data_IF_446085415676
#
_entry.id   IF_446085415676
#
_cell.length_a   1.000
_cell.length_b   1.000
_cell.length_c   1.000
_cell.angle_alpha   90.00
_cell.angle_beta   90.00
_cell.angle_gamma   90.00
#
_symmetry.space_group_name_H-M   'P 1'
#
loop_
_entity.id
_entity.type
_entity.pdbx_description
1 polymer ?
#
# COMPACT_ATOMS: atom_id res chain seq x y z
N UNK A 1 -22.95 -0.52 25.83
CA UNK A 1 -22.28 -1.26 24.47
C UNK A 1 -21.37 -0.27 24.19
N UNK A 2 -20.08 -0.25 24.26
CA UNK A 2 -19.14 0.72 23.79
C UNK A 2 -19.15 0.47 22.14
N UNK A 3 -19.26 1.19 21.11
CA UNK A 3 -19.49 1.35 19.64
C UNK A 3 -17.52 0.77 19.61
N UNK A 4 -17.31 0.16 18.88
CA UNK A 4 -16.00 -0.51 18.41
C UNK A 4 -15.42 0.94 17.34
N UNK A 5 -14.73 1.89 17.29
CA UNK A 5 -14.56 2.90 16.49
C UNK A 5 -13.55 2.35 15.48
N UNK A 6 -13.93 1.68 14.38
CA UNK A 6 -13.27 1.43 13.29
C UNK A 6 -12.46 2.27 12.70
N UNK A 7 -11.31 2.85 13.26
CA UNK A 7 -10.05 3.10 13.04
C UNK A 7 -10.01 3.13 11.39
N UNK A 8 -10.29 3.99 9.91
CA UNK A 8 -10.24 3.34 9.08
C UNK A 8 -8.72 4.05 8.30
N UNK A 9 -7.65 3.60 7.89
CA UNK A 9 -6.57 4.00 7.30
C UNK A 9 -6.69 3.62 5.91
N UNK A 10 -6.79 4.85 4.93
CA UNK A 10 -6.29 4.77 3.53
C UNK A 10 -5.59 4.66 2.93
N UNK A 11 -5.32 4.16 1.61
CA UNK A 11 -3.91 4.19 0.92
C UNK A 11 -4.30 5.00 -0.48
N UNK A 12 -3.85 5.96 -0.80
CA UNK A 12 -3.81 6.96 -1.69
C UNK A 12 -3.00 6.88 -2.78
N UNK A 13 -3.55 7.20 -4.02
CA UNK A 13 -2.57 6.80 -5.03
C UNK A 13 -2.65 8.06 -6.01
N UNK A 14 -1.75 8.71 -6.47
CA UNK A 14 -1.81 9.86 -7.32
C UNK A 14 -1.41 10.04 -8.42
N UNK A 15 -1.98 9.75 -9.55
CA UNK A 15 -1.43 9.40 -11.32
C UNK A 15 -1.78 10.85 -11.94
N UNK A 16 -0.38 11.00 -12.20
CA UNK A 16 0.17 12.44 -13.46
C UNK A 16 -0.11 11.56 -14.98
N UNK A 17 -1.42 11.70 -15.63
CA UNK A 17 -1.39 11.07 -16.60
C UNK A 17 -1.32 12.34 -18.00
N UNK A 18 -0.28 12.19 -18.54
CA UNK A 18 -0.03 13.15 -19.94
C UNK A 18 -0.71 12.18 -21.05
N UNK A 19 -1.91 13.02 -21.61
CA UNK A 19 -2.78 12.14 -22.67
C UNK A 19 -3.56 13.35 -22.93
N UNK A 20 -3.23 13.94 -24.51
CA UNK A 20 -4.37 14.34 -25.45
C UNK A 20 -4.73 13.75 -26.15
N UNK A 21 -5.85 13.06 -26.05
CA UNK A 21 -6.98 12.67 -26.91
C UNK A 21 -8.11 12.05 -26.67
N UNK A 22 -8.97 11.80 -27.99
CA UNK A 22 -10.55 11.24 -27.17
C UNK A 22 -11.03 10.06 -26.61
N UNK A 23 -9.72 9.26 -26.40
CA UNK A 23 -9.80 8.10 -25.15
C UNK A 23 -10.07 8.35 -23.97
N UNK A 24 -10.45 9.32 -23.42
CA UNK A 24 -10.56 9.67 -21.91
C UNK A 24 -11.11 8.46 -20.98
N UNK A 25 -12.28 8.42 -21.78
CA UNK A 25 -12.89 7.38 -21.05
C UNK A 25 -12.21 5.83 -20.75
N UNK A 26 -11.53 5.50 -21.70
CA UNK A 26 -10.84 4.08 -20.98
C UNK A 26 -9.34 4.43 -20.60
N UNK A 27 -8.40 5.63 -20.99
CA UNK A 27 -7.44 5.97 -19.84
C UNK A 27 -7.87 5.77 -18.27
N UNK A 28 -8.83 6.73 -18.00
CA UNK A 28 -9.29 6.97 -16.81
C UNK A 28 -9.77 5.28 -16.35
N UNK A 29 -9.95 4.40 -17.06
CA UNK A 29 -10.14 2.87 -16.35
C UNK A 29 -9.15 2.29 -15.69
N UNK A 30 -7.92 2.14 -16.74
CA UNK A 30 -6.70 1.54 -16.79
C UNK A 30 -6.21 2.24 -15.64
N UNK A 31 -5.97 3.68 -15.55
CA UNK A 31 -5.73 4.23 -14.64
C UNK A 31 -5.83 3.96 -13.28
N UNK A 32 -7.57 4.07 -12.85
CA UNK A 32 -7.73 3.45 -11.75
C UNK A 32 -7.63 1.99 -11.39
N UNK A 33 -7.78 1.61 -12.22
CA UNK A 33 -6.67 -0.69 -12.27
C UNK A 33 -5.76 -0.38 -11.81
N UNK A 34 -4.67 0.20 -12.38
CA UNK A 34 -3.52 0.54 -11.91
C UNK A 34 -3.00 1.06 -10.68
N UNK A 35 -4.33 2.40 -10.08
CA UNK A 35 -4.13 3.22 -8.86
C UNK A 35 -4.33 1.65 -7.95
N UNK A 36 -5.43 1.04 -7.92
CA UNK A 36 -6.21 -0.31 -7.08
C UNK A 36 -5.24 -1.54 -6.91
N UNK A 37 -3.93 -1.83 -7.93
CA UNK A 37 -3.11 -2.94 -7.95
C UNK A 37 -1.70 -2.45 -7.15
N UNK A 38 -1.32 -0.88 -7.41
CA UNK A 38 -0.27 -0.15 -6.45
C UNK A 38 -0.64 -0.32 -4.83
N UNK A 39 -1.87 0.38 -4.71
CA UNK A 39 -2.74 0.18 -3.10
C UNK A 39 -2.66 -0.98 -2.88
N UNK A 40 -3.51 -2.28 -3.75
CA UNK A 40 -2.66 -3.70 -2.78
C UNK A 40 -1.97 -4.80 -2.92
N UNK A 41 -0.84 -3.58 -3.76
CA UNK A 41 0.47 -4.49 -3.20
C UNK A 41 1.21 -3.91 -2.49
N UNK A 42 0.95 -2.12 -2.31
CA UNK A 42 1.57 -1.66 -0.38
C UNK A 42 1.08 -1.87 0.04
N UNK A 43 0.18 -2.71 0.69
CA UNK A 43 -0.58 -2.92 1.40
C UNK A 43 -0.71 -4.35 2.03
N UNK A 44 -0.26 -5.35 0.83
CA UNK A 44 0.44 -6.41 1.04
C UNK A 44 1.46 -6.12 1.52
N UNK A 45 2.79 -5.57 1.14
CA UNK A 45 4.39 -5.27 1.97
C UNK A 45 3.64 -4.84 3.32
N UNK A 46 3.00 -3.93 3.98
CA UNK A 46 2.81 -3.40 5.09
C UNK A 46 2.27 -4.95 6.01
N UNK A 47 0.67 -5.60 5.32
CA UNK A 47 0.62 -6.81 5.90
C UNK A 47 1.49 -7.49 5.98
N UNK A 48 2.86 -7.97 5.33
CA UNK A 48 3.73 -9.00 5.45
C UNK A 48 4.85 -8.29 6.62
N UNK A 49 5.21 -6.91 7.03
CA UNK A 49 5.58 -6.98 7.97
C UNK A 49 5.21 -6.76 9.06
N UNK A 50 3.63 -6.37 9.35
CA UNK A 50 2.59 -6.37 10.08
C UNK A 50 2.79 -8.41 10.85
N UNK A 51 2.62 -9.16 9.92
CA UNK A 51 2.33 -10.65 10.31
C UNK A 51 4.17 -10.72 10.81
N UNK A 52 5.46 -10.48 10.34
CA UNK A 52 6.78 -10.77 10.77
C UNK A 52 6.93 -9.94 12.10
N UNK A 53 6.24 -9.17 12.27
CA UNK A 53 6.75 -8.41 14.00
C UNK A 53 7.25 -9.46 15.12
N UNK A 54 6.46 -10.39 15.65
CA UNK A 54 7.37 -11.45 16.61
C UNK A 54 8.51 -11.75 16.48
N UNK A 55 8.88 -12.15 15.15
CA UNK A 55 10.23 -12.23 14.48
C UNK A 55 11.09 -11.16 14.34
N UNK A 56 10.92 -10.01 13.59
CA UNK A 56 11.53 -8.73 13.68
C UNK A 56 12.01 -8.15 15.23
N UNK A 57 10.79 -8.27 16.43
CA UNK A 57 11.11 -7.74 17.53
C UNK A 57 11.96 -8.67 18.27
N UNK A 58 12.07 -9.70 18.21
CA UNK A 58 12.66 -10.39 18.75
C UNK A 58 14.09 -10.87 19.07
N UNK A 59 14.33 -10.13 20.40
CA UNK A 59 15.75 -9.69 21.25
C UNK A 59 16.32 -10.91 21.04
N UNK A 60 16.16 -12.24 21.33
CA UNK A 60 17.40 -13.26 21.40
C UNK A 60 17.44 -13.73 20.28
N UNK A 61 16.99 -13.06 19.23
CA UNK A 61 17.40 -13.66 17.53
C UNK A 61 18.23 -12.70 16.68
N UNK A 62 19.97 -13.01 16.26
CA UNK A 62 20.37 -12.31 15.41
C UNK A 62 20.01 -12.08 14.20
N UNK A 63 20.38 -12.87 13.14
CA UNK A 63 19.74 -12.83 12.08
C UNK A 63 18.32 -13.65 12.12
N UNK A 64 17.34 -12.70 11.89
CA UNK A 64 16.16 -13.23 11.43
C UNK A 64 15.61 -14.00 10.34
N UNK A 65 16.33 -13.66 9.51
CA UNK A 65 15.72 -14.31 7.86
C UNK A 65 14.88 -13.97 7.52
N UNK A 66 14.75 -12.18 7.56
CA UNK A 66 13.41 -11.81 6.92
C UNK A 66 13.90 -11.04 6.31
N UNK A 67 14.86 -11.35 5.09
CA UNK A 67 15.79 -11.07 4.11
C UNK A 67 14.61 -10.41 3.03
N UNK A 68 15.11 -9.41 2.20
CA UNK A 68 14.56 -8.98 0.90
C UNK A 68 13.66 -9.85 0.07
N UNK A 69 14.54 -11.07 -0.16
CA UNK A 69 13.66 -12.38 -0.61
C UNK A 69 12.76 -13.13 -0.24
N UNK A 70 12.99 -13.38 0.99
CA UNK A 70 12.10 -13.92 2.09
C UNK A 70 10.72 -12.86 1.96
N UNK A 71 11.00 -11.64 2.02
CA UNK A 71 9.44 -10.68 1.79
C UNK A 71 8.69 -10.40 0.90
N UNK A 72 9.55 -10.76 -0.19
CA UNK A 72 9.27 -10.46 -2.05
C UNK A 72 8.56 -11.88 -2.04
N UNK A 73 8.77 -12.72 -1.36
CA UNK A 73 8.16 -14.64 -1.75
C UNK A 73 6.60 -14.25 -1.06
N UNK A 74 6.88 -13.53 0.01
CA UNK A 74 5.75 -13.27 1.04
C UNK A 74 4.37 -12.58 0.39
N UNK A 75 5.08 -11.25 0.25
CA UNK A 75 4.56 -10.35 -0.29
C UNK A 75 3.67 -10.36 -1.94
N UNK A 76 4.62 -11.28 -2.65
CA UNK A 76 4.18 -11.64 -4.00
C UNK A 76 2.83 -12.73 -4.05
N UNK A 77 3.08 -13.47 -2.73
CA UNK A 77 2.20 -14.92 -2.58
C UNK A 77 0.71 -14.23 -2.09
N UNK A 78 0.87 -13.23 -0.95
CA UNK A 78 -0.48 -12.29 -0.56
C UNK A 78 -0.99 -11.30 -1.60
N UNK A 79 -0.34 -10.61 -2.51
CA UNK A 79 -0.73 -10.09 -3.67
C UNK A 79 -1.50 -10.99 -4.49
N UNK A 80 -0.93 -11.48 -5.22
CA UNK A 80 -1.24 -13.02 -5.98
C UNK A 80 -2.78 -13.16 -5.58
N UNK A 81 -2.97 -13.66 -4.01
CA UNK A 81 -3.93 -13.69 -3.49
C UNK A 81 -5.54 -13.20 -3.20
N UNK A 82 -4.99 -11.42 -3.25
CA UNK A 82 -5.50 -10.53 -2.83
C UNK A 82 -6.06 -9.71 -4.32
N UNK A 83 -5.32 -9.30 -5.42
CA UNK A 83 -5.90 -8.86 -6.49
C UNK A 83 -5.66 -9.78 -7.50
N UNK A 84 -5.50 -11.14 -7.39
CA UNK A 84 -5.47 -12.43 -8.65
C UNK A 84 -4.52 -11.97 -9.75
N UNK A 85 -3.18 -11.30 -9.46
CA UNK A 85 -2.54 -10.80 -10.54
C UNK A 85 -1.60 -11.65 -9.89
N UNK A 86 -0.42 -12.40 -10.79
CA UNK A 86 0.61 -13.06 -10.86
C UNK A 86 1.97 -11.55 -11.29
N UNK A 87 2.79 -11.23 -10.21
CA UNK A 87 3.70 -10.11 -10.33
C UNK A 87 4.72 -11.27 -11.14
N UNK A 88 5.07 -12.55 -11.09
CA UNK A 88 6.41 -13.14 -11.71
C UNK A 88 6.03 -13.38 -12.98
N UNK A 89 4.20 -12.97 -13.49
CA UNK A 89 4.34 -13.39 -15.45
C UNK A 89 3.46 -12.31 -15.67
N UNK A 90 3.69 -10.93 -15.29
CA UNK A 90 3.10 -9.61 -15.75
C UNK A 90 2.50 -9.72 -17.18
N UNK A 91 3.47 -10.12 -17.69
CA UNK A 91 3.06 -9.80 -19.14
C UNK A 91 1.99 -10.65 -19.64
N UNK A 92 1.43 -11.92 -19.61
CA UNK A 92 0.65 -12.78 -19.60
C UNK A 92 -0.61 -12.19 -19.15
N UNK A 93 -0.55 -11.47 -17.73
CA UNK A 93 -2.00 -10.64 -16.81
C UNK A 93 -2.40 -10.05 -17.62
N UNK A 94 -3.87 -9.70 -17.86
CA UNK A 94 -4.51 -8.88 -18.52
C UNK A 94 -4.91 -7.41 -17.73
N UNK A 95 -3.51 -7.19 -17.22
CA UNK A 95 -3.99 -5.61 -16.80
C UNK A 95 -3.34 -4.50 -17.30
N UNK A 96 -3.18 -3.12 -16.69
CA UNK A 96 -2.97 -1.77 -17.82
C UNK A 96 -1.69 -2.59 -17.92
N UNK A 97 -0.91 -1.93 -18.30
CA UNK A 97 0.41 -1.49 -19.35
C UNK A 97 0.94 -0.95 -18.31
N UNK A 98 0.52 0.47 -17.72
CA UNK A 98 0.74 1.00 -16.60
C UNK A 98 1.20 0.67 -15.26
N UNK A 99 0.20 -0.33 -15.07
CA UNK A 99 1.00 -1.51 -14.06
C UNK A 99 1.70 -2.59 -14.19
N UNK A 100 1.94 -2.88 -15.56
CA UNK A 100 2.88 -3.54 -16.00
C UNK A 100 4.22 -3.13 -15.57
N UNK A 101 4.10 -2.13 -15.82
CA UNK A 101 5.26 -0.91 -15.54
C UNK A 101 5.71 -0.95 -14.26
N UNK A 102 4.85 -0.38 -13.28
CA UNK A 102 5.00 0.60 -12.27
C UNK A 102 4.66 -0.93 -10.94
N UNK A 103 4.19 -2.06 -10.89
CA UNK A 103 4.18 -2.84 -9.70
C UNK A 103 5.94 -3.48 -9.83
N UNK A 104 6.52 -3.46 -10.72
CA UNK A 104 7.73 -3.98 -10.17
C UNK A 104 8.46 -2.98 -9.61
N UNK A 105 8.16 -1.93 -10.13
CA UNK A 105 9.01 -0.31 -9.39
C UNK A 105 8.89 -0.73 -7.77
N UNK A 106 7.43 -0.35 -7.61
CA UNK A 106 7.24 -0.73 -6.21
C UNK A 106 7.46 -1.56 -5.51
N UNK A 107 7.67 -2.76 -6.11
CA UNK A 107 7.87 -4.31 -5.23
C UNK A 107 9.52 -3.66 -5.57
N UNK A 108 10.52 -3.43 -6.24
CA UNK A 108 11.70 -3.24 -5.86
C UNK A 108 12.08 -1.77 -4.62
N UNK A 109 11.07 -1.22 -4.59
CA UNK A 109 11.25 -0.30 -3.82
C UNK A 109 11.21 -0.59 -2.23
N UNK A 110 9.56 -1.69 -2.13
CA UNK A 110 9.48 -2.37 -0.93
C UNK A 110 11.01 -2.97 -0.77
N UNK A 111 11.57 -4.10 -1.21
CA UNK A 111 12.67 -4.66 -1.45
C UNK A 111 13.87 -4.11 -0.61
N UNK A 112 14.41 -3.15 -1.22
CA UNK A 112 15.09 -1.79 -1.14
C UNK A 112 15.14 -1.45 0.42
N UNK A 113 13.70 -0.42 1.03
CA UNK A 113 13.21 -0.82 2.14
C UNK A 113 13.66 -2.04 3.55
N UNK A 114 13.21 -3.05 3.06
CA UNK A 114 13.49 -4.17 3.71
C UNK A 114 14.65 -4.22 3.83
N UNK A 115 15.69 -4.36 2.80
CA UNK A 115 17.87 -4.04 2.99
C UNK A 115 17.94 -3.15 3.52
N UNK A 116 17.45 -1.98 3.68
CA UNK A 116 18.16 -0.83 3.98
C UNK A 116 17.65 -0.59 6.03
N UNK A 117 17.05 -1.82 6.23
CA UNK A 117 16.23 -2.01 7.85
C UNK A 117 16.88 -3.41 8.16
N UNK A 118 17.98 -3.76 7.11
CA UNK A 118 18.79 -5.40 7.88
C UNK A 118 19.40 -4.97 8.84
N UNK A 119 20.33 -4.18 9.23
CA UNK A 119 20.60 -3.68 10.77
C UNK A 119 20.31 -3.66 11.26
N UNK A 120 19.07 -3.28 11.32
CA UNK A 120 18.31 -2.92 12.66
C UNK A 120 17.68 -4.16 13.03
N UNK A 121 16.75 -5.04 11.77
CA UNK A 121 15.98 -5.86 11.65
C UNK A 121 17.08 -6.72 12.64
N UNK A 122 18.23 -7.18 12.43
CA UNK A 122 19.26 -8.46 12.89
C UNK A 122 19.96 -7.61 14.16
N UNK A 123 19.58 -6.77 14.69
CA UNK A 123 20.12 -6.34 16.17
C UNK A 123 19.58 -7.15 17.30
N UNK A 124 20.80 -7.75 17.94
CA UNK A 124 20.03 -8.24 19.26
C UNK A 124 20.26 -7.90 20.27
N UNK A 125 19.84 -8.27 21.13
CA UNK A 125 19.39 -7.22 22.62
C UNK A 125 18.04 -5.91 22.84
N UNK A 126 17.40 -5.91 21.60
CA UNK A 126 16.76 -5.00 21.07
C UNK A 126 15.30 -5.79 21.03
N UNK A 127 14.37 -5.27 21.50
CA UNK A 127 13.20 -5.69 21.39
C UNK A 127 12.16 -4.79 20.12
N UNK A 128 11.39 -3.97 20.55
CA UNK A 128 11.32 -2.96 19.58
C UNK A 128 12.00 -2.36 18.52
N UNK A 129 11.98 -2.93 17.71
CA UNK A 129 13.06 -2.41 16.38
C UNK A 129 12.70 -0.98 15.58
N UNK A 130 11.14 -0.44 15.86
CA UNK A 130 11.00 0.36 15.27
C UNK A 130 10.10 0.00 13.67
N UNK A 131 10.52 -0.45 13.23
CA UNK A 131 10.37 -1.18 12.19
C UNK A 131 8.79 -2.26 11.99
N UNK A 132 7.84 -1.28 12.09
CA UNK A 132 6.54 -1.03 11.83
C UNK A 132 6.04 -1.11 10.22
N UNK A 133 4.91 -1.44 10.49
CA UNK A 133 3.75 -1.73 9.09
C UNK A 133 3.99 -0.01 8.08
N UNK A 134 3.47 0.87 9.56
CA UNK A 134 3.75 1.97 8.75
C UNK A 134 5.02 2.99 8.91
N UNK A 135 5.90 2.65 9.13
CA UNK A 135 7.35 3.25 8.81
C UNK A 135 7.55 2.46 7.33
N UNK A 136 7.38 1.48 7.50
CA UNK A 136 7.71 0.12 6.09
C UNK A 136 6.71 1.09 4.72
N UNK A 137 5.94 1.09 5.42
CA UNK A 137 5.34 1.81 4.23
C UNK A 137 5.35 3.55 3.70
N UNK A 138 5.58 4.08 4.61
CA UNK A 138 5.89 5.36 4.30
C UNK A 138 7.45 5.19 3.46
N UNK A 139 8.56 4.79 3.83
CA UNK A 139 9.65 4.66 3.38
C UNK A 139 9.75 4.09 1.65
N UNK A 140 8.61 2.94 1.73
CA UNK A 140 9.11 2.46 0.22
C UNK A 140 8.03 2.90 -0.57
N UNK A 141 7.05 3.73 0.00
CA UNK A 141 5.68 4.77 -0.97
C UNK A 141 7.00 6.15 -1.45
N UNK A 142 7.81 6.63 -0.54
CA UNK A 142 9.28 7.51 -0.93
C UNK A 142 9.73 7.32 -2.05
N UNK A 143 10.75 5.98 -1.61
CA UNK A 143 11.67 5.46 -2.53
C UNK A 143 11.07 5.05 -4.24
N UNK A 144 9.72 4.93 -3.92
CA UNK A 144 9.18 4.58 -5.19
C UNK A 144 8.40 5.82 -5.71
N UNK A 145 8.11 6.99 -4.88
CA UNK A 145 7.90 8.44 -5.71
C UNK A 145 8.79 8.78 -6.50
N UNK A 146 10.24 9.00 -5.94
CA UNK A 146 11.38 9.64 -6.23
C UNK A 146 12.06 8.60 -7.75
N UNK A 147 11.42 7.97 -7.88
CA UNK A 147 11.41 7.36 -9.55
C UNK A 147 10.32 7.00 -10.44
N UNK A 148 9.30 7.60 -9.93
CA UNK A 148 7.67 7.23 -10.80
C UNK A 148 7.05 8.36 -11.27
N UNK A 149 7.17 9.54 -10.10
CA UNK A 149 6.33 10.42 -9.74
C UNK A 149 5.03 9.66 -9.43
N UNK A 150 4.49 8.56 -8.89
CA UNK A 150 3.46 8.03 -8.07
C UNK A 150 3.46 8.62 -6.88
N UNK A 151 2.62 9.15 -6.38
CA UNK A 151 2.02 9.66 -5.14
C UNK A 151 1.26 8.14 -4.22
N UNK A 152 1.97 7.37 -2.90
CA UNK A 152 1.31 6.92 -2.23
C UNK A 152 1.32 7.20 -0.50
N UNK A 153 0.26 7.59 -0.11
CA UNK A 153 -0.20 8.20 1.01
C UNK A 153 -1.15 7.06 2.01
N UNK A 154 -0.61 6.67 3.18
CA UNK A 154 -1.23 6.27 4.30
C UNK A 154 -2.00 7.56 5.09
N UNK A 155 -3.29 7.70 5.07
CA UNK A 155 -3.94 8.63 5.89
C UNK A 155 -4.82 7.30 6.63
N UNK A 156 -5.05 8.66 8.05
CA UNK A 156 -6.01 8.11 9.08
C UNK A 156 -6.89 9.35 9.83
N UNK A 157 -7.92 9.36 10.49
CA UNK A 157 -8.63 10.49 11.09
C UNK A 157 -9.35 9.66 12.50
N UNK A 158 -8.47 10.19 13.39
CA UNK A 158 -7.08 11.48 13.12
C UNK A 158 -6.03 10.89 13.28
N UNK A 159 -5.16 11.78 12.20
CA UNK A 159 -3.67 11.07 12.06
C UNK A 159 -2.41 11.70 13.18
N UNK A 160 -1.93 10.41 13.56
CA UNK A 160 -0.85 10.75 13.91
C UNK A 160 0.19 11.72 13.74
N UNK A 161 0.22 11.81 12.49
CA UNK A 161 1.28 12.29 11.74
C UNK A 161 0.83 13.48 10.78
N UNK A 162 1.19 14.84 11.27
CA UNK A 162 0.22 15.62 10.23
C UNK A 162 0.40 15.91 8.51
N UNK A 163 1.70 15.09 8.41
CA UNK A 163 2.08 14.92 7.08
C UNK A 163 0.81 13.74 6.38
N UNK A 164 0.30 13.35 6.98
CA UNK A 164 -0.58 11.83 6.52
C UNK A 164 -2.03 12.27 7.50
N UNK A 165 -2.61 13.88 7.32
CA UNK A 165 -3.62 14.17 7.59
C UNK A 165 -4.34 14.16 5.98
N UNK A 166 -6.00 14.03 6.67
CA UNK A 166 -6.35 13.70 5.36
C UNK A 166 -7.07 15.03 5.05
N UNK A 167 -6.76 14.94 3.38
CA UNK A 167 -8.01 15.66 2.74
C UNK A 167 -9.59 15.75 2.49
N UNK A 168 -10.23 16.81 1.93
CA UNK A 168 -11.58 16.56 1.91
C UNK A 168 -12.04 15.26 1.05
N UNK A 169 -11.18 14.85 -0.02
CA UNK A 169 -11.52 13.56 -0.60
C UNK A 169 -11.45 12.23 0.27
N UNK A 170 -9.90 11.99 0.79
CA UNK A 170 -9.55 11.16 1.71
C UNK A 170 -10.73 11.12 2.75
N UNK A 171 -10.82 12.21 3.66
CA UNK A 171 -12.22 12.53 4.59
C UNK A 171 -13.53 11.48 4.10
N UNK A 172 -14.23 12.18 3.05
CA UNK A 172 -15.25 11.40 2.10
C UNK A 172 -15.07 9.95 1.62
N UNK A 173 -14.35 9.46 1.15
CA UNK A 173 -13.62 8.02 1.22
C UNK A 173 -13.95 7.67 2.26
N UNK A 174 -13.42 7.54 3.72
CA UNK A 174 -12.96 7.54 4.61
C UNK A 174 -15.01 7.23 5.60
N UNK A 175 -15.33 8.43 5.55
CA UNK A 175 -16.88 8.14 5.82
C UNK A 175 -17.45 7.34 5.15
N UNK A 176 -17.32 7.04 3.77
CA UNK A 176 -17.95 5.75 3.12
C UNK A 176 -17.84 4.13 3.52
N UNK A 177 -16.25 4.64 3.55
CA UNK A 177 -15.73 3.05 4.14
C UNK A 177 -16.37 2.51 5.56
N UNK A 178 -16.52 3.75 6.69
CA UNK A 178 -17.18 2.87 7.55
C UNK A 178 -18.72 2.88 7.49
N UNK A 179 -19.16 3.10 6.74
CA UNK A 179 -20.73 2.46 6.50
C UNK A 179 -20.82 1.12 6.85
N UNK A 180 -21.78 0.59 7.14
CA UNK A 180 -22.18 -0.56 7.56
C UNK A 180 -21.83 -1.66 6.52
N UNK A 181 -22.44 -1.10 5.52
CA UNK A 181 -22.97 -1.58 3.92
C UNK A 181 -21.89 -1.46 2.99
N UNK A 182 -20.51 -1.13 3.63
CA UNK A 182 -19.66 -1.21 2.33
C UNK A 182 -18.84 -2.55 2.56
N UNK A 183 -18.32 -2.95 1.48
CA UNK A 183 -17.90 -4.01 1.44
C UNK A 183 -16.19 -4.55 2.06
N UNK A 184 -16.19 -5.87 2.84
CA UNK A 184 -15.38 -5.61 3.64
C UNK A 184 -14.03 -6.68 3.02
N UNK A 185 -14.86 -7.17 1.75
CA UNK A 185 -13.46 -7.93 0.61
C UNK A 185 -14.00 -7.51 -0.27
N UNK A 186 -12.69 -8.36 -1.28
CA UNK A 186 -12.23 -7.95 -2.49
C UNK A 186 -11.88 -6.57 -2.81
N UNK A 187 -11.17 -5.70 -2.00
CA UNK A 187 -10.06 -5.03 -2.42
C UNK A 187 -11.21 -3.94 -2.85
N UNK A 188 -12.62 -3.29 -2.81
CA UNK A 188 -13.14 -2.13 -3.18
C UNK A 188 -12.38 -0.79 -2.76
N UNK A 189 -12.19 -0.45 -3.75
CA UNK A 189 -11.57 1.39 -3.89
C UNK A 189 -12.83 2.72 -3.65
N UNK A 190 -12.52 3.29 -3.86
CA UNK A 190 -13.32 4.50 -4.08
C UNK A 190 -12.13 5.68 -5.11
N UNK A 191 -12.69 5.79 -5.78
CA UNK A 191 -11.44 6.85 -7.09
C UNK A 191 -11.99 8.35 -7.33
N UNK A 192 -11.57 9.37 -7.72
CA UNK A 192 -11.77 10.31 -8.57
C UNK A 192 -10.72 11.04 -9.30
N UNK A 193 -11.22 11.78 -10.30
CA UNK A 193 -10.59 12.26 -11.65
C UNK A 193 -10.55 13.45 -11.37
N UNK A 194 -9.23 14.29 -11.53
CA UNK A 194 -8.90 15.30 -10.70
C UNK A 194 -8.32 16.10 -12.13
N UNK A 195 -7.99 17.45 -11.94
CA UNK A 195 -6.59 18.14 -12.64
C UNK A 195 -7.44 17.97 -14.54
N UNK A 196 -9.15 18.23 -14.28
CA UNK A 196 -9.46 18.19 -15.97
C UNK A 196 -8.74 16.88 -16.58
N UNK A 197 -8.85 15.55 -15.98
CA UNK A 197 -8.81 14.27 -16.31
C UNK A 197 -6.92 13.93 -16.15
N UNK A 198 -6.20 14.95 -15.92
CA UNK A 198 -5.32 14.50 -15.92
C UNK A 198 -4.61 13.66 -15.05
N UNK A 199 -5.34 13.57 -13.80
CA UNK A 199 -4.82 12.55 -12.59
C UNK A 199 -6.05 11.75 -12.16
N UNK A 200 -5.92 10.59 -11.67
CA UNK A 200 -6.76 9.55 -10.79
C UNK A 200 -6.37 9.69 -9.14
N UNK A 201 -7.06 9.74 -8.47
CA UNK A 201 -6.78 9.39 -6.76
C UNK A 201 -7.51 7.78 -6.81
N UNK A 202 -7.29 7.20 -5.88
CA UNK A 202 -7.32 5.98 -5.58
C UNK A 202 -7.58 5.45 -4.07
N UNK A 203 -8.13 5.64 -3.33
CA UNK A 203 -8.50 5.10 -1.76
C UNK A 203 -9.03 3.53 -2.06
N UNK A 204 -7.91 2.62 -1.14
CA UNK A 204 -8.31 1.30 -0.69
C UNK A 204 -8.60 1.51 1.01
N UNK A 205 -9.53 0.91 1.42
CA UNK A 205 -9.78 0.90 3.17
C UNK A 205 -8.89 -0.36 3.61
N UNK A 206 -8.11 0.02 4.54
CA UNK A 206 -7.57 -0.18 5.04
C UNK A 206 -8.15 -0.77 7.16
N UNK A 207 -8.87 -1.68 6.68
CA UNK A 207 -9.63 -2.36 8.20
C UNK A 207 -8.60 -3.01 9.83
N UNK A 208 -8.66 -2.12 10.51
CA UNK A 208 -7.95 -2.68 11.49
C UNK A 208 -8.44 -3.81 12.28
N UNK A 209 -7.58 -4.79 12.46
CA UNK A 209 -7.48 -5.39 13.58
C UNK A 209 -7.13 -5.74 14.31
N UNK A 210 -7.61 -6.51 15.76
CA UNK A 210 -7.08 -6.65 17.02
C UNK A 210 -6.03 -6.48 17.28
N UNK A 211 -4.66 -6.47 16.53
CA UNK A 211 -3.37 -6.45 16.29
C UNK A 211 -3.16 -5.02 16.11
N UNK A 212 -3.94 -4.19 15.74
CA UNK A 212 -3.70 -2.89 15.22
C UNK A 212 -4.12 -1.57 16.44
N UNK A 213 -4.70 -2.20 17.81
CA UNK A 213 -4.88 -1.09 18.64
C UNK A 213 -4.29 -1.40 20.04
#
# INVERSE_FOLDING_TARGET
>A
MKRAEVLIAGVFVIFLGIGLSSSAVFADSDAVETGRLLAVLHDSGRVTVGANQPLINDPDKGDKGFTPEAFEKQVTDKFKDRAKVNLADLKSEKVPEMAKKLLPQLLDAMKATVADYQPVINRPGVGFKGFIPATFGTQAAAKFRAKTNVYLKQTANPSRNPKNAPDEFELKAMAKFAEASYPRQGEKIISEVVDGGKAVRVMLPLFYGKGCL
#
